data_IF_737118355993
#
_entry.id   IF_737118355993
#
_cell.length_a   1.000
_cell.length_b   1.000
_cell.length_c   1.000
_cell.angle_alpha   90.00
_cell.angle_beta   90.00
_cell.angle_gamma   90.00
#
_symmetry.space_group_name_H-M   'P 1'
#
loop_
_entity.id
_entity.type
_entity.pdbx_description
1 polymer ?
#
# COMPACT_ATOMS: atom_id res chain seq x y z
N UNK A 1 3.38 -8.41 12.19
CA UNK A 1 3.40 -7.76 10.86
C UNK A 1 4.12 -6.20 11.17
N UNK A 2 5.56 -6.03 11.49
CA UNK A 2 6.48 -4.99 11.87
C UNK A 2 7.38 -4.38 10.55
N UNK A 3 7.27 -5.17 9.54
CA UNK A 3 7.56 -4.69 7.94
C UNK A 3 7.18 -3.26 7.46
N UNK A 4 5.70 -3.81 7.77
CA UNK A 4 4.97 -2.22 7.55
C UNK A 4 5.30 -1.22 7.56
N UNK A 5 5.47 -1.38 9.09
CA UNK A 5 5.72 -0.46 10.09
C UNK A 5 6.62 -0.07 9.66
N UNK A 6 7.96 -0.62 9.71
CA UNK A 6 9.24 -0.07 9.22
C UNK A 6 9.39 0.42 8.10
N UNK A 7 8.62 0.47 7.16
CA UNK A 7 8.66 0.68 5.61
C UNK A 7 8.51 2.39 5.50
N UNK A 8 7.41 2.35 6.21
CA UNK A 8 6.41 3.57 6.48
C UNK A 8 6.89 4.54 7.08
N UNK A 9 7.94 4.14 8.34
CA UNK A 9 8.69 5.22 9.08
C UNK A 9 9.68 5.56 8.64
N UNK A 10 10.23 4.53 7.43
CA UNK A 10 11.49 5.40 6.99
C UNK A 10 11.13 5.94 5.58
N UNK A 11 9.89 6.22 5.39
CA UNK A 11 9.50 7.14 4.02
C UNK A 11 8.84 8.06 4.60
N UNK A 12 8.73 8.55 6.16
CA UNK A 12 7.87 9.53 6.53
C UNK A 12 9.98 10.35 6.63
N UNK A 13 10.37 9.13 7.73
CA UNK A 13 11.86 9.88 8.04
C UNK A 13 12.87 10.28 6.79
N UNK A 14 13.03 9.50 5.79
CA UNK A 14 13.86 9.70 4.61
C UNK A 14 13.34 10.51 3.61
N UNK A 15 12.52 10.64 3.30
CA UNK A 15 11.67 10.95 2.07
C UNK A 15 10.32 12.36 2.25
N UNK A 16 10.39 12.60 3.38
CA UNK A 16 9.33 13.58 3.64
C UNK A 16 8.20 13.56 3.14
N UNK A 17 7.95 12.47 2.83
CA UNK A 17 6.23 12.12 2.07
C UNK A 17 5.79 11.63 3.87
N UNK A 18 4.43 12.14 3.46
CA UNK A 18 3.34 11.99 4.40
C UNK A 18 2.98 10.47 4.42
N UNK A 19 2.65 9.89 5.65
CA UNK A 19 2.34 8.08 5.78
C UNK A 19 1.13 7.95 4.84
N UNK A 20 0.06 8.55 4.73
CA UNK A 20 -1.08 8.50 4.20
C UNK A 20 -0.52 8.59 2.90
N UNK A 21 -0.12 9.28 2.03
CA UNK A 21 0.38 9.28 0.71
C UNK A 21 1.28 7.77 0.27
N UNK A 22 1.84 7.48 1.02
CA UNK A 22 2.62 6.47 1.43
C UNK A 22 1.67 5.13 1.33
N UNK A 23 0.80 5.10 2.18
CA UNK A 23 -0.22 3.91 2.16
C UNK A 23 -1.35 4.00 0.88
N UNK A 24 -1.77 4.98 0.62
CA UNK A 24 -2.13 5.27 -0.70
C UNK A 24 -1.59 4.42 -2.11
N UNK A 25 -0.44 5.20 -2.21
CA UNK A 25 0.29 4.65 -2.99
C UNK A 25 1.10 2.89 -2.85
N UNK A 26 0.75 2.52 -1.79
CA UNK A 26 1.12 0.86 -1.59
C UNK A 26 0.04 0.17 -1.89
N UNK A 27 -1.81 0.55 -1.61
CA UNK A 27 -2.94 0.27 -1.69
C UNK A 27 -3.03 -0.09 -3.39
N UNK A 28 -2.73 0.75 -4.01
CA UNK A 28 -2.38 1.08 -5.31
C UNK A 28 -1.54 -0.19 -6.23
N UNK A 29 -0.37 -0.25 -5.51
CA UNK A 29 0.46 -1.00 -6.04
C UNK A 29 0.26 -2.60 -6.11
N UNK A 30 -0.46 -2.65 -4.63
CA UNK A 30 -0.70 -3.93 -4.09
C UNK A 30 -2.50 -4.07 -4.89
N UNK A 31 -3.03 -3.43 -5.49
CA UNK A 31 -4.66 -3.56 -5.76
C UNK A 31 -3.81 -3.93 -7.77
N UNK A 32 -2.61 -3.39 -8.21
CA UNK A 32 -2.47 -3.48 -9.22
C UNK A 32 -1.48 -4.89 -9.58
N UNK A 33 -1.06 -5.37 -8.83
CA UNK A 33 -0.28 -6.92 -8.62
C UNK A 33 -1.69 -7.94 -8.64
N UNK A 34 -2.32 -7.31 -7.49
CA UNK A 34 -3.56 -8.28 -7.48
C UNK A 34 -4.12 -8.74 -8.69
N UNK A 35 -4.39 -7.79 -9.64
CA UNK A 35 -5.37 -7.73 -10.64
C UNK A 35 -4.77 -8.98 -12.22
N UNK A 36 -3.45 -9.29 -11.74
CA UNK A 36 -2.58 -10.15 -12.37
C UNK A 36 -3.04 -11.85 -12.00
N UNK A 37 -3.51 -11.74 -10.63
CA UNK A 37 -4.18 -12.99 -10.04
C UNK A 37 -5.91 -13.22 -9.79
N UNK A 38 -6.41 -12.63 -9.68
CA UNK A 38 -7.79 -12.52 -9.61
C UNK A 38 -8.42 -12.71 -10.31
N UNK A 39 -8.13 -13.08 -11.40
CA UNK A 39 -9.04 -13.17 -12.72
C UNK A 39 -9.92 -11.59 -13.12
N UNK A 40 -11.06 -11.43 -13.41
CA UNK A 40 -12.19 -10.30 -13.36
C UNK A 40 -12.99 -10.28 -12.69
N UNK A 41 -12.28 -10.06 -11.51
CA UNK A 41 -13.17 -9.74 -10.45
C UNK A 41 -13.11 -8.09 -10.17
N UNK A 42 -14.29 -7.49 -10.95
CA UNK A 42 -14.59 -5.90 -10.74
C UNK A 42 -14.84 -5.93 -9.52
N UNK A 43 -14.04 -4.76 -9.48
CA UNK A 43 -14.31 -3.90 -7.13
C UNK A 43 -13.19 -4.48 -6.69
N UNK A 44 -12.14 -4.90 -6.91
CA UNK A 44 -11.17 -5.37 -5.78
C UNK A 44 -10.83 -4.10 -5.12
N UNK A 45 -10.80 -4.32 -3.64
CA UNK A 45 -10.45 -3.29 -2.92
C UNK A 45 -9.75 -3.76 -2.19
N UNK A 46 -8.61 -2.67 -1.55
CA UNK A 46 -7.51 -3.01 -0.69
C UNK A 46 -7.11 -1.95 0.27
N UNK A 47 -7.79 -2.11 1.60
CA UNK A 47 -7.67 -1.33 2.36
C UNK A 47 -6.85 -1.74 3.72
N UNK A 48 -5.58 -0.93 3.93
CA UNK A 48 -4.55 -1.26 5.22
C UNK A 48 -5.38 -0.32 6.16
N UNK A 49 -5.53 -1.66 7.54
CA UNK A 49 -5.86 -0.98 9.00
C UNK A 49 -4.35 -0.54 9.47
N UNK A 50 -5.28 0.89 10.49
CA UNK A 50 -4.26 2.27 10.24
C UNK A 50 -3.44 1.29 11.80
#
# INVERSE_FOLDING_TARGET
>A
MEEIRAFLAYWEKERGIDRETVVQALESALLQASRKSVGPAKNLRIEIDR
#
